data_IF_103444490609
#
_entry.id   IF_103444490609
#
_cell.length_a   1.000
_cell.length_b   1.000
_cell.length_c   1.000
_cell.angle_alpha   90.00
_cell.angle_beta   90.00
_cell.angle_gamma   90.00
#
_symmetry.space_group_name_H-M   'P 1'
#
loop_
_entity.id
_entity.type
_entity.pdbx_description
1 polymer ?
#
# COMPACT_ATOMS: atom_id res chain seq x y z
N UNK A 1 -19.72 9.39 0.23
CA UNK A 1 -18.84 8.91 0.99
C UNK A 1 -16.98 9.03 -0.32
N UNK A 2 -15.89 9.64 1.13
CA UNK A 2 -14.83 9.82 0.44
C UNK A 2 -14.23 8.20 0.80
N UNK A 3 -13.34 8.00 -0.28
CA UNK A 3 -12.33 6.76 -0.12
C UNK A 3 -11.90 7.23 0.93
N UNK A 4 -11.00 8.40 1.38
CA UNK A 4 -10.44 8.93 2.85
C UNK A 4 -11.17 8.31 4.16
N UNK A 5 -12.56 8.84 4.34
CA UNK A 5 -13.42 8.83 4.84
C UNK A 5 -13.77 6.74 5.08
N UNK A 6 -14.02 6.13 4.03
CA UNK A 6 -13.70 5.02 4.22
C UNK A 6 -12.69 3.81 4.69
N UNK A 7 -11.26 4.76 4.12
CA UNK A 7 -10.15 4.42 5.21
C UNK A 7 -9.75 4.21 6.11
N UNK A 8 -10.86 5.57 6.59
CA UNK A 8 -10.71 6.09 8.51
C UNK A 8 -11.67 5.02 8.81
N UNK A 9 -13.12 4.67 8.47
CA UNK A 9 -13.87 3.57 8.93
C UNK A 9 -13.87 2.41 8.91
N UNK A 10 -12.73 1.71 8.43
CA UNK A 10 -12.28 0.35 7.93
C UNK A 10 -11.23 0.40 8.68
N UNK A 11 -10.22 1.21 9.13
CA UNK A 11 -8.89 1.61 9.97
C UNK A 11 -9.79 1.23 11.68
N UNK A 12 -10.78 2.12 11.64
CA UNK A 12 -10.96 1.89 13.41
C UNK A 12 -12.07 0.60 13.53
N UNK A 13 -12.77 0.20 12.15
CA UNK A 13 -13.29 -0.88 12.91
C UNK A 13 -12.10 -2.32 12.74
N UNK A 14 -10.93 -2.23 12.00
CA UNK A 14 -9.94 -3.47 12.27
C UNK A 14 -9.10 -3.10 13.54
N UNK A 15 -9.39 -2.29 14.10
CA UNK A 15 -8.79 -1.74 15.73
C UNK A 15 -9.55 -2.35 16.18
N UNK A 16 -10.77 -2.02 16.70
CA UNK A 16 -12.12 -2.49 17.32
C UNK A 16 -12.21 -3.95 17.58
N UNK A 17 -11.98 -4.32 16.26
CA UNK A 17 -12.49 -6.09 16.25
C UNK A 17 -11.00 -6.56 16.27
N UNK A 18 -9.56 -6.22 16.13
CA UNK A 18 -8.46 -7.20 16.16
C UNK A 18 -7.53 -6.11 16.52
N UNK A 19 -8.01 -5.20 17.17
CA UNK A 19 -6.51 -4.41 17.85
C UNK A 19 -5.17 -4.04 17.21
N UNK A 20 -5.58 -3.87 15.92
CA UNK A 20 -4.74 -3.65 14.41
C UNK A 20 -4.99 -2.39 14.11
N UNK A 21 -3.23 -1.44 14.85
CA UNK A 21 -3.66 -0.67 13.31
C UNK A 21 -2.87 -0.20 12.05
N UNK A 22 -3.17 0.69 11.39
CA UNK A 22 -3.01 0.95 10.24
C UNK A 22 -1.57 0.27 9.71
N UNK A 23 -0.65 0.89 10.42
CA UNK A 23 0.70 0.19 9.95
C UNK A 23 0.67 -1.47 10.04
N UNK A 24 0.12 -1.91 10.89
CA UNK A 24 -0.01 -3.45 11.00
C UNK A 24 -1.13 -4.24 10.13
N UNK A 25 -2.01 -3.34 9.46
CA UNK A 25 -2.68 -3.63 8.30
C UNK A 25 -1.87 -3.75 7.44
N UNK A 26 -1.17 -2.42 6.61
CA UNK A 26 -0.51 -3.03 5.78
C UNK A 26 0.71 -3.99 5.74
N UNK A 27 0.92 -4.83 6.91
CA UNK A 27 2.11 -5.49 7.37
C UNK A 27 1.55 -7.26 7.53
N UNK A 28 0.40 -7.34 7.04
CA UNK A 28 -0.20 -8.25 7.12
C UNK A 28 -1.91 -8.47 6.71
N UNK A 29 -2.36 -7.68 6.77
CA UNK A 29 -3.49 -7.50 6.46
C UNK A 29 -4.09 -7.20 4.99
N UNK A 30 -2.81 -6.45 4.32
CA UNK A 30 -3.24 -5.32 3.16
C UNK A 30 -4.53 -6.27 2.11
N UNK A 31 -4.24 -7.18 1.84
CA UNK A 31 -5.50 -7.91 0.60
C UNK A 31 -6.58 -7.76 1.66
N UNK A 32 -6.97 -8.59 2.71
CA UNK A 32 -8.19 -8.07 3.47
C UNK A 32 -8.54 -6.92 3.29
N UNK A 33 -7.97 -5.94 3.85
CA UNK A 33 -8.55 -4.85 3.82
C UNK A 33 -8.69 -3.54 2.45
N UNK A 34 -7.74 -4.05 1.41
CA UNK A 34 -8.50 -4.04 0.37
C UNK A 34 -9.62 -4.38 -0.73
N UNK A 35 -9.47 -5.53 -0.52
CA UNK A 35 -10.72 -6.48 -0.77
C UNK A 35 -12.11 -5.74 -0.18
N UNK A 36 -11.92 -5.24 1.14
CA UNK A 36 -13.28 -4.11 1.77
C UNK A 36 -13.41 -3.33 1.36
N UNK A 37 -12.15 -2.55 1.25
CA UNK A 37 -12.67 -1.22 0.13
C UNK A 37 -13.26 -1.37 -1.24
N UNK A 38 -12.82 -2.48 -2.10
CA UNK A 38 -13.17 -2.70 -2.85
C UNK A 38 -14.55 -3.18 -2.81
N UNK A 39 -15.20 -4.45 -2.29
CA UNK A 39 -16.46 -4.52 -1.71
C UNK A 39 -17.24 -3.09 -1.71
N UNK A 40 -17.06 -2.11 -1.28
CA UNK A 40 -17.58 -0.68 -0.60
C UNK A 40 -17.75 0.33 -1.87
N UNK A 41 -17.13 -0.72 -3.17
CA UNK A 41 -17.07 0.26 -4.13
C UNK A 41 -16.14 1.05 -3.94
N UNK A 42 -15.00 1.27 -3.69
CA UNK A 42 -13.73 1.87 -3.82
C UNK A 42 -12.95 1.03 -4.55
N UNK A 43 -12.81 1.48 -5.89
CA UNK A 43 -11.84 1.01 -6.43
C UNK A 43 -11.33 0.09 -7.14
N UNK A 44 -9.81 -0.64 -7.33
CA UNK A 44 -9.72 -1.99 -7.45
C UNK A 44 -8.48 -2.58 -7.01
N UNK A 45 -8.15 -3.59 -6.31
CA UNK A 45 -7.20 -4.02 -5.40
C UNK A 45 -6.20 -4.28 -6.56
N UNK A 46 -5.59 -4.36 -6.12
CA UNK A 46 -4.18 -4.57 -7.10
C UNK A 46 -2.67 -4.66 -6.36
N UNK A 47 -2.06 -5.48 -6.67
CA UNK A 47 -0.64 -6.52 -5.76
C UNK A 47 0.18 -5.72 -6.55
N UNK A 48 1.76 -4.90 -6.22
CA UNK A 48 2.61 -4.12 -6.40
C UNK A 48 3.08 -4.43 -7.66
N UNK A 49 3.22 -6.14 -7.67
CA UNK A 49 3.59 -6.76 -8.87
C UNK A 49 2.80 -6.71 -10.11
N UNK A 50 1.75 -6.77 -9.71
CA UNK A 50 0.65 -6.87 -10.85
C UNK A 50 0.40 -4.86 -11.55
N UNK A 51 0.59 -3.91 -11.12
CA UNK A 51 0.69 -2.53 -11.03
C UNK A 51 1.74 -2.46 -12.39
N UNK A 52 1.19 -1.50 -13.58
CA UNK A 52 2.28 -0.67 -14.62
C UNK A 52 2.94 -0.26 -14.21
N UNK A 53 3.85 -0.36 -14.50
CA UNK A 53 5.43 0.61 -14.71
C UNK A 53 5.25 1.78 -14.40
N UNK A 54 4.46 2.30 -14.69
CA UNK A 54 4.19 4.30 -15.05
C UNK A 54 3.73 4.38 -13.29
N UNK A 55 3.02 3.97 -12.82
CA UNK A 55 2.54 3.84 -11.36
C UNK A 55 3.91 3.55 -10.28
N UNK A 56 4.94 3.73 -10.56
CA UNK A 56 6.07 3.58 -9.76
C UNK A 56 7.21 4.61 -10.29
N UNK A 57 7.74 5.34 -9.51
CA UNK A 57 9.08 6.28 -9.39
C UNK A 57 9.90 5.90 -10.78
N UNK A 58 10.40 6.47 -11.84
CA UNK A 58 11.03 6.94 -12.64
C UNK A 58 12.75 6.28 -11.52
N UNK A 59 13.38 5.14 -12.07
CA UNK A 59 14.91 5.04 -11.37
C UNK A 59 14.40 3.71 -10.32
N UNK A 60 13.74 4.07 -9.44
CA UNK A 60 13.27 2.85 -8.34
C UNK A 60 14.19 1.47 -8.82
N UNK A 61 14.26 0.60 -9.85
CA UNK A 61 14.91 -0.14 -10.20
C UNK A 61 16.57 0.16 -9.88
N UNK A 62 16.76 1.46 -9.78
CA UNK A 62 18.31 1.94 -9.62
C UNK A 62 18.43 1.60 -8.33
N UNK A 63 17.52 1.84 -7.36
CA UNK A 63 17.87 1.31 -5.72
C UNK A 63 18.39 0.15 -5.35
N UNK A 64 17.49 -1.45 -6.32
CA UNK A 64 17.90 -2.38 -6.16
C UNK A 64 17.55 -3.37 -7.12
N UNK A 65 18.22 -3.54 -7.84
CA UNK A 65 17.99 -4.92 -9.11
C UNK A 65 16.85 -5.62 -9.20
N UNK A 66 16.57 -6.36 -8.18
CA UNK A 66 15.75 -6.75 -7.69
C UNK A 66 14.64 -6.57 -7.21
N UNK A 67 14.62 -5.19 -6.88
CA UNK A 67 13.14 -4.56 -6.33
C UNK A 67 11.94 -4.87 -6.74
N UNK A 68 11.57 -5.24 -8.32
CA UNK A 68 10.76 -5.57 -8.72
C UNK A 68 9.77 -7.39 -8.42
N UNK A 69 11.40 -8.37 -7.94
CA UNK A 69 10.91 -8.97 -7.88
C UNK A 69 11.08 -9.11 -6.23
N UNK A 70 11.27 -8.71 -5.70
CA UNK A 70 11.35 -9.58 -4.06
C UNK A 70 10.15 -8.27 -3.34
N UNK A 71 9.97 -6.94 -3.59
CA UNK A 71 9.72 -6.15 -2.93
C UNK A 71 8.00 -5.29 -3.40
N UNK A 72 8.08 -5.57 -4.72
CA UNK A 72 6.98 -5.40 -5.31
C UNK A 72 5.65 -6.12 -5.00
N UNK A 73 6.05 -7.45 -5.01
CA UNK A 73 4.59 -8.22 -4.28
C UNK A 73 4.89 -8.00 -2.58
N UNK A 74 5.69 -7.94 -2.31
CA UNK A 74 5.35 -7.65 -0.77
C UNK A 74 3.98 -6.81 -0.01
N UNK A 75 3.23 -6.07 -1.05
CA UNK A 75 2.09 -5.28 -0.29
C UNK A 75 0.92 -4.84 -1.64
N UNK A 76 0.31 -4.93 -0.86
CA UNK A 76 -1.49 -4.91 -1.85
C UNK A 76 -1.79 -3.60 -1.42
N UNK A 77 -2.65 -3.17 -2.31
CA UNK A 77 -3.03 -1.69 -2.63
C UNK A 77 -4.66 -1.29 -3.51
N UNK A 78 -5.21 -0.20 -2.66
CA UNK A 78 -6.09 -0.07 -3.50
C UNK A 78 -6.12 1.31 -5.02
N UNK A 79 -6.08 1.03 -5.87
CA UNK A 79 -6.24 2.23 -7.02
C UNK A 79 -7.83 2.86 -7.42
N UNK A 80 -7.90 4.08 -7.18
CA UNK A 80 -9.01 4.71 -7.25
C UNK A 80 -8.92 6.09 -8.10
N UNK A 81 -9.36 6.34 -9.14
CA UNK A 81 -9.21 7.47 -9.89
C UNK A 81 -7.49 7.96 -10.05
N UNK A 82 -6.62 7.03 -10.46
CA UNK A 82 -5.61 6.88 -10.90
C UNK A 82 -4.71 7.37 -9.98
N UNK A 83 -5.21 7.48 -8.07
CA UNK A 83 -4.41 7.70 -7.16
C UNK A 83 -4.52 5.83 -6.29
N UNK A 84 -3.19 5.84 -5.74
CA UNK A 84 -2.95 4.65 -4.86
C UNK A 84 -3.39 4.90 -3.23
N UNK A 85 -3.77 3.85 -2.61
CA UNK A 85 -3.80 4.15 -1.66
C UNK A 85 -4.28 3.17 -0.82
N UNK A 86 -3.39 3.31 0.98
CA UNK A 86 -3.38 1.98 1.64
C UNK A 86 -3.90 2.36 2.91
N UNK A 87 -3.97 2.08 4.42
CA UNK A 87 -4.43 1.77 5.19
C UNK A 87 -4.01 3.58 6.16
N UNK A 88 -2.53 3.59 5.23
CA UNK A 88 -1.68 4.43 6.41
C UNK A 88 -1.64 5.96 5.54
N UNK A 89 -2.46 6.18 3.96
CA UNK A 89 -2.49 6.79 2.83
C UNK A 89 -3.94 8.02 2.42
N UNK A 90 -4.30 8.24 3.07
CA UNK A 90 -5.75 8.92 3.17
C UNK A 90 -5.78 10.12 2.18
N UNK A 91 -4.65 10.35 1.35
CA UNK A 91 -4.64 11.22 0.46
C UNK A 91 -5.01 10.61 -0.56
N UNK A 92 -3.99 9.56 -0.86
CA UNK A 92 -3.40 8.79 -2.08
C UNK A 92 -1.99 9.56 -2.31
N UNK A 93 -1.32 8.28 -3.23
CA UNK A 93 -0.25 8.52 -4.02
C UNK A 93 -0.34 8.65 -5.08
N UNK A 94 0.40 9.26 -6.17
CA UNK A 94 0.78 8.90 -7.82
C UNK A 94 1.95 7.75 -8.03
N UNK A 95 2.45 7.39 -7.07
CA UNK A 95 3.45 6.43 -7.72
C UNK A 95 3.52 5.84 -6.03
N UNK A 96 3.48 4.38 -6.55
CA UNK A 96 3.61 3.07 -5.28
C UNK A 96 4.45 3.22 -4.16
N UNK A 97 5.87 3.59 -4.68
CA UNK A 97 6.51 3.69 -3.91
C UNK A 97 6.88 4.61 -2.87
N UNK A 98 5.57 5.92 -3.31
CA UNK A 98 5.88 6.86 -2.04
C UNK A 98 4.39 6.36 -0.81
N UNK A 99 4.22 5.29 -0.96
CA UNK A 99 3.39 4.64 0.26
C UNK A 99 4.05 4.32 1.14
N UNK A 100 4.05 4.72 2.50
CA UNK A 100 4.67 4.84 4.20
C UNK A 100 5.37 3.02 3.93
N UNK A 101 4.48 2.14 3.59
CA UNK A 101 4.64 0.74 3.68
C UNK A 101 6.12 0.70 2.98
N UNK A 102 6.15 1.40 1.03
CA UNK A 102 7.40 0.53 0.61
C UNK A 102 8.89 1.83 1.10
N UNK A 103 8.24 3.00 1.77
CA UNK A 103 9.26 3.95 2.13
C UNK A 103 9.97 3.47 2.78
N UNK A 104 9.62 2.49 4.32
CA UNK A 104 10.10 1.68 5.14
C UNK A 104 10.75 0.87 4.53
N UNK A 105 10.16 0.50 3.47
CA UNK A 105 11.29 -1.09 3.43
C UNK A 105 12.53 -0.39 2.29
N UNK A 106 12.66 0.90 1.75
CA UNK A 106 13.68 1.43 1.19
C UNK A 106 14.32 1.43 2.12
N UNK A 107 13.89 2.46 3.92
CA UNK A 107 15.03 2.80 4.73
C UNK A 107 15.43 1.75 5.16
N UNK A 108 14.73 0.54 6.05
CA UNK A 108 14.91 -0.29 6.50
C UNK A 108 15.94 -1.20 6.30
N UNK A 109 16.28 -1.73 4.68
CA UNK A 109 17.14 -2.38 4.39
C UNK A 109 18.61 -1.67 4.26
N UNK A 110 18.56 -0.28 4.81
CA UNK A 110 20.15 0.56 4.52
C UNK A 110 20.60 -0.03 5.80
N UNK A 111 19.32 -0.51 6.76
CA UNK A 111 20.25 -0.23 8.58
C UNK A 111 20.69 -1.90 8.56
N UNK A 112 20.68 -2.77 7.45
CA UNK A 112 21.41 -4.13 7.69
C UNK A 112 22.45 -4.46 7.08
N UNK A 113 23.16 -3.38 6.42
CA UNK A 113 24.40 -3.71 5.45
C UNK A 113 25.17 -2.80 5.70
N UNK A 114 25.65 -3.09 7.09
CA UNK A 114 27.33 -2.58 7.12
C UNK A 114 28.17 -3.21 8.61
#
# INVERSE_FOLDING_TARGET
MSIAHAINLLCDRYFEDYGVTPERINNGRCEDFATDLESMDYGIVVWGDEIERKYWTPGIENFCPDWFTHFAPAHCFILYKDRIYDSECLEGVDYVDELPFYQRQLTSDFAGAY
#
